data_IF_521460811104
#
_entry.id   IF_521460811104
#
_cell.length_a   1.000
_cell.length_b   1.000
_cell.length_c   1.000
_cell.angle_alpha   90.00
_cell.angle_beta   90.00
_cell.angle_gamma   90.00
#
_symmetry.space_group_name_H-M   'P 1'
#
loop_
_entity.id
_entity.type
_entity.pdbx_description
1 polymer ?
#
# COMPACT_ATOMS: atom_id res chain seq x y z
N UNK A 1 -27.13 37.09 38.08
CA UNK A 1 -26.93 37.57 36.78
C UNK A 1 -27.24 36.71 35.86
N UNK A 2 -28.55 36.42 35.58
CA UNK A 2 -28.82 35.58 34.75
C UNK A 2 -28.54 35.45 33.25
N UNK A 3 -28.03 35.10 32.72
CA UNK A 3 -27.92 35.22 31.34
C UNK A 3 -29.62 35.04 30.30
N UNK A 4 -29.61 35.53 29.18
CA UNK A 4 -30.82 35.63 28.93
C UNK A 4 -31.16 34.56 27.64
N UNK A 5 -32.20 33.57 27.45
CA UNK A 5 -32.19 32.70 26.69
C UNK A 5 -31.64 32.97 25.12
N UNK A 6 -31.52 34.64 24.78
CA UNK A 6 -31.07 34.42 23.21
C UNK A 6 -29.44 34.17 23.46
N UNK A 7 -29.16 34.58 24.36
CA UNK A 7 -27.28 34.31 24.69
C UNK A 7 -27.21 32.95 24.58
N UNK A 8 -27.89 32.74 26.10
CA UNK A 8 -27.59 30.89 25.53
C UNK A 8 -27.98 30.29 24.35
N UNK A 9 -28.66 30.40 23.70
CA UNK A 9 -28.92 29.77 22.51
C UNK A 9 -27.74 29.72 21.21
N UNK A 10 -27.35 31.63 21.53
CA UNK A 10 -25.87 32.05 20.78
C UNK A 10 -25.08 31.19 20.81
N UNK A 11 -24.51 31.02 22.22
CA UNK A 11 -23.57 29.98 22.73
C UNK A 11 -23.24 28.60 22.35
N UNK A 12 -24.58 28.10 22.47
CA UNK A 12 -24.97 26.53 21.79
C UNK A 12 -24.90 26.39 20.22
N UNK A 13 -25.08 27.86 19.68
CA UNK A 13 -25.29 27.18 18.12
C UNK A 13 -23.76 27.61 18.10
N UNK A 14 -22.70 28.62 18.76
CA UNK A 14 -21.36 28.47 18.62
C UNK A 14 -20.51 27.93 18.52
N UNK A 15 -20.77 27.10 19.78
CA UNK A 15 -20.28 25.57 20.11
C UNK A 15 -20.21 24.02 19.31
N UNK A 16 -21.84 24.07 18.62
CA UNK A 16 -22.31 23.34 17.96
C UNK A 16 -21.31 23.49 16.27
N UNK A 17 -20.91 24.42 16.24
CA UNK A 17 -20.43 24.82 15.03
C UNK A 17 -18.98 24.43 14.97
N UNK A 18 -18.44 24.86 16.11
CA UNK A 18 -16.89 24.14 16.31
C UNK A 18 -16.76 22.98 16.51
N UNK A 19 -17.58 22.19 16.63
CA UNK A 19 -17.57 20.53 17.08
C UNK A 19 -17.56 19.66 15.50
N UNK A 20 -18.01 20.90 14.37
CA UNK A 20 -18.15 20.30 13.01
C UNK A 20 -16.64 20.87 12.47
N UNK A 21 -15.89 21.18 12.49
CA UNK A 21 -14.43 20.94 12.05
C UNK A 21 -13.51 19.85 11.93
N UNK A 22 -14.28 18.29 11.89
CA UNK A 22 -13.80 17.55 11.73
C UNK A 22 -12.56 17.48 10.61
N UNK A 23 -11.49 18.06 10.74
CA UNK A 23 -10.49 18.17 9.38
C UNK A 23 -10.55 16.62 9.09
N UNK A 24 -11.03 16.21 7.67
CA UNK A 24 -10.99 15.09 7.27
C UNK A 24 -9.93 14.75 6.79
N UNK A 25 -8.41 14.17 7.35
CA UNK A 25 -7.48 14.08 6.64
C UNK A 25 -7.48 13.19 5.41
N UNK A 26 -7.33 13.75 4.55
CA UNK A 26 -6.83 12.94 3.18
C UNK A 26 -6.46 11.79 3.63
N UNK A 27 -6.67 10.74 3.13
CA UNK A 27 -6.65 9.34 3.81
C UNK A 27 -5.32 9.18 2.39
N UNK A 28 -3.94 9.49 3.51
CA UNK A 28 -2.83 8.63 2.56
C UNK A 28 -2.83 7.07 1.47
N UNK A 29 -3.64 7.20 0.30
CA UNK A 29 -3.15 5.91 -0.47
C UNK A 29 -2.21 5.70 -1.51
N UNK A 30 -0.81 4.80 -1.13
CA UNK A 30 -0.09 4.98 -1.65
C UNK A 30 -0.78 3.49 -2.43
N UNK A 31 -0.68 3.90 -4.23
CA UNK A 31 -1.10 2.75 -4.95
C UNK A 31 -0.31 2.77 -5.89
N UNK A 32 -0.57 1.60 -6.88
CA UNK A 32 0.52 1.44 -8.15
C UNK A 32 -0.40 2.17 -9.33
N UNK A 33 0.08 3.30 -9.75
CA UNK A 33 -0.23 4.28 -10.84
C UNK A 33 -0.41 5.58 -10.14
N UNK A 34 0.24 5.83 -8.62
CA UNK A 34 -0.26 6.88 -7.92
C UNK A 34 -1.72 7.00 -7.39
N UNK A 35 -1.99 7.73 -7.04
CA UNK A 35 -3.26 8.17 -6.28
C UNK A 35 -4.72 8.24 -7.19
N UNK A 36 -5.17 7.22 -7.17
CA UNK A 36 -6.45 7.24 -8.00
C UNK A 36 -6.06 5.99 -8.75
N UNK A 37 -5.05 5.39 -9.24
CA UNK A 37 -4.90 5.08 -10.31
C UNK A 37 -4.66 5.64 -11.76
N UNK A 38 -4.19 7.25 -11.71
CA UNK A 38 -4.31 7.82 -12.99
C UNK A 38 -3.40 7.86 -13.88
N UNK A 39 -1.87 7.41 -13.07
CA UNK A 39 -1.11 7.62 -13.89
C UNK A 39 -0.15 9.00 -13.80
N UNK A 40 -0.74 9.44 -12.92
CA UNK A 40 0.19 11.03 -13.29
C UNK A 40 0.46 11.61 -11.49
N UNK A 41 1.64 11.97 -11.82
CA UNK A 41 2.32 12.28 -10.47
C UNK A 41 2.27 13.82 -10.51
N UNK A 42 1.66 14.41 -9.59
CA UNK A 42 1.50 16.30 -9.39
C UNK A 42 3.16 16.76 -8.82
N UNK A 43 4.21 15.68 -9.05
CA UNK A 43 5.71 16.50 -8.62
C UNK A 43 5.97 17.46 -9.45
N UNK A 44 6.58 18.51 -8.69
CA UNK A 44 7.11 20.04 -9.14
C UNK A 44 8.40 19.74 -9.38
N UNK A 45 9.00 20.81 -9.68
CA UNK A 45 11.28 20.51 -10.06
C UNK A 45 11.36 19.58 -10.39
N UNK A 46 11.00 18.98 -11.13
CA UNK A 46 11.55 17.98 -11.67
C UNK A 46 13.32 18.05 -12.46
N UNK A 47 14.24 17.18 -12.05
CA UNK A 47 15.52 17.31 -13.24
C UNK A 47 15.10 17.64 -14.87
N UNK A 48 15.45 18.44 -15.49
CA UNK A 48 15.54 18.42 -16.90
C UNK A 48 16.57 17.50 -17.57
N UNK A 49 16.94 17.53 -17.47
CA UNK A 49 18.22 16.63 -17.29
C UNK A 49 19.24 15.63 -16.48
N UNK A 50 19.62 14.38 -16.83
CA UNK A 50 20.34 13.59 -15.72
C UNK A 50 21.69 14.30 -15.36
N UNK A 51 22.57 14.14 -14.87
CA UNK A 51 23.85 14.17 -15.02
C UNK A 51 24.48 12.94 -15.58
N UNK A 52 25.70 13.27 -16.41
CA UNK A 52 26.39 12.80 -16.82
C UNK A 52 26.79 11.31 -16.75
N UNK A 53 26.71 11.04 -15.53
CA UNK A 53 26.93 9.45 -14.68
C UNK A 53 25.57 8.86 -14.51
N UNK A 54 24.62 9.49 -14.81
CA UNK A 54 23.16 8.84 -14.35
C UNK A 54 22.98 9.58 -12.98
N UNK A 55 21.53 9.06 -12.36
CA UNK A 55 21.23 9.04 -11.13
C UNK A 55 22.26 7.78 -9.97
N UNK A 56 22.79 8.88 -8.91
CA UNK A 56 23.46 8.00 -7.31
C UNK A 56 23.03 6.83 -7.06
N UNK A 57 23.13 5.46 -7.70
CA UNK A 57 22.54 4.36 -6.75
C UNK A 57 22.75 4.51 -5.16
N UNK A 58 21.69 4.93 -4.44
CA UNK A 58 21.38 4.79 -3.49
C UNK A 58 21.63 3.44 -2.12
N UNK A 59 20.83 2.16 -2.67
CA UNK A 59 21.11 1.02 -2.18
C UNK A 59 19.86 0.07 -3.28
N UNK A 60 20.49 -0.51 -3.63
CA UNK A 60 20.22 -2.03 -3.47
C UNK A 60 19.86 -3.34 -3.38
N UNK A 61 18.88 -4.65 -3.22
CA UNK A 61 18.45 -5.20 -2.37
C UNK A 61 18.06 -6.73 -3.52
N UNK A 62 18.82 -7.81 -3.06
CA UNK A 62 17.92 -9.17 -3.97
C UNK A 62 17.46 -9.92 -3.18
N UNK A 63 17.06 -9.55 -1.96
CA UNK A 63 16.10 -10.17 -0.60
C UNK A 63 14.48 -10.37 -0.97
N UNK A 64 14.30 -9.70 -1.40
CA UNK A 64 12.64 -9.02 -2.18
C UNK A 64 12.09 -10.23 -2.85
N UNK A 65 13.41 -11.62 -3.56
CA UNK A 65 13.06 -12.50 -4.18
C UNK A 65 12.70 -12.16 -5.74
N UNK A 66 11.57 -12.96 -6.68
CA UNK A 66 11.62 -12.64 -7.77
C UNK A 66 10.32 -12.45 -8.36
N UNK A 67 10.24 -11.23 -8.81
CA UNK A 67 8.70 -10.37 -9.52
C UNK A 67 8.91 -9.23 -10.47
N UNK A 68 7.40 -8.94 -10.53
CA UNK A 68 7.24 -8.10 -11.72
C UNK A 68 6.54 -6.66 -10.82
N UNK A 69 5.91 -7.09 -9.80
CA UNK A 69 5.43 -6.05 -9.11
C UNK A 69 6.05 -4.19 -9.14
N UNK A 70 5.73 -3.32 -8.78
CA UNK A 70 6.25 -2.07 -8.52
C UNK A 70 6.47 -2.01 -6.76
N UNK A 71 7.00 -0.97 -6.39
CA UNK A 71 7.48 -0.29 -5.22
C UNK A 71 6.33 0.61 -4.26
N UNK A 72 5.67 0.47 -3.53
CA UNK A 72 5.29 1.16 -2.78
C UNK A 72 6.04 1.32 -1.44
N UNK A 73 5.90 3.15 -1.37
CA UNK A 73 6.58 3.88 -0.88
C UNK A 73 6.17 4.75 0.04
N UNK A 74 6.38 5.07 1.52
CA UNK A 74 5.42 5.85 2.67
C UNK A 74 6.83 6.13 3.03
N UNK A 75 6.28 7.21 3.69
CA UNK A 75 7.70 7.88 4.79
C UNK A 75 8.63 7.17 5.91
N UNK A 76 7.55 5.69 5.75
CA UNK A 76 8.33 5.28 7.20
C UNK A 76 9.01 3.54 6.35
N UNK A 77 8.70 3.07 5.45
CA UNK A 77 9.39 1.96 4.66
C UNK A 77 8.84 2.17 3.26
N UNK A 78 9.57 0.98 2.48
CA UNK A 78 9.40 0.65 0.80
C UNK A 78 9.28 -0.77 1.14
N UNK A 79 7.81 -1.07 0.26
CA UNK A 79 7.35 -2.29 0.38
C UNK A 79 7.29 -2.87 -0.94
N UNK A 80 7.90 -4.35 -1.22
CA UNK A 80 7.76 -4.81 -2.51
C UNK A 80 7.49 -6.21 -1.98
N UNK A 81 7.02 -6.63 -3.64
CA UNK A 81 6.59 -8.36 -3.16
C UNK A 81 7.24 -8.97 -3.97
N UNK A 82 7.88 -10.43 -3.57
CA UNK A 82 8.41 -11.03 -4.53
C UNK A 82 8.23 -12.89 -4.52
N UNK A 83 8.59 -13.98 -5.15
CA UNK A 83 8.43 -14.97 -5.09
C UNK A 83 9.93 -15.66 -4.37
N UNK A 84 9.36 -16.14 -3.50
CA UNK A 84 10.55 -17.00 -2.59
C UNK A 84 9.97 -18.83 -2.56
N UNK A 85 10.85 -19.64 -3.39
CA UNK A 85 10.21 -21.08 -3.95
C UNK A 85 8.93 -21.20 -4.29
N UNK A 86 8.19 -22.01 -3.21
CA UNK A 86 6.71 -21.83 -4.12
C UNK A 86 5.47 -21.19 -3.27
N UNK A 87 6.11 -19.69 -2.72
CA UNK A 87 5.26 -18.30 -1.94
C UNK A 87 5.67 -17.28 -2.19
N UNK A 88 4.71 -16.50 -2.28
CA UNK A 88 4.12 -15.33 -2.52
C UNK A 88 4.69 -14.22 -1.01
N UNK A 89 5.62 -13.25 -1.16
CA UNK A 89 6.05 -12.85 0.47
C UNK A 89 5.71 -10.93 -0.13
N UNK A 90 5.82 -10.44 0.86
CA UNK A 90 6.16 -9.28 1.03
C UNK A 90 6.66 -9.17 1.69
N UNK A 91 7.78 -8.04 1.62
CA UNK A 91 9.09 -7.37 2.43
C UNK A 91 9.07 -5.71 2.44
N UNK A 92 9.48 -5.68 3.45
CA UNK A 92 9.56 -3.66 3.98
C UNK A 92 11.03 -3.72 3.97
N UNK A 93 11.46 -2.57 3.91
CA UNK A 93 12.48 -2.18 4.00
C UNK A 93 12.37 -0.55 4.54
N UNK A 94 13.37 -0.27 5.39
CA UNK A 94 13.45 0.67 5.84
C UNK A 94 14.50 2.13 4.88
N UNK A 95 14.09 3.59 4.74
CA UNK A 95 14.58 4.15 3.68
C UNK A 95 16.32 4.09 3.34
N UNK A 96 16.72 3.49 4.09
CA UNK A 96 18.68 2.61 3.98
C UNK A 96 18.31 1.74 3.64
N UNK A 97 17.49 0.99 2.90
CA UNK A 97 17.49 0.03 2.24
C UNK A 97 17.66 -1.35 3.09
N UNK A 98 17.98 -1.25 4.35
CA UNK A 98 17.81 -3.02 5.53
C UNK A 98 16.30 -2.76 5.25
N UNK A 99 15.98 -4.69 5.34
CA UNK A 99 15.03 -5.38 5.56
C UNK A 99 14.06 -5.11 6.81
N UNK A 100 13.68 -4.77 7.22
CA UNK A 100 12.79 -4.71 8.54
C UNK A 100 11.69 -5.72 8.81
N UNK A 101 11.13 -6.07 8.21
CA UNK A 101 10.78 -7.83 7.68
C UNK A 101 10.12 -8.20 6.23
N UNK A 102 9.83 -9.47 6.61
CA UNK A 102 9.40 -10.23 5.29
C UNK A 102 8.48 -11.06 5.90
N UNK A 103 7.35 -10.75 4.79
CA UNK A 103 5.89 -11.94 5.48
C UNK A 103 5.59 -12.46 4.44
N UNK A 104 5.21 -13.99 4.62
CA UNK A 104 4.66 -14.62 3.46
C UNK A 104 2.99 -14.47 3.44
N UNK A 105 2.39 -14.36 2.38
CA UNK A 105 0.81 -13.69 2.22
C UNK A 105 0.07 -15.07 1.51
N UNK A 106 0.77 -15.25 0.40
CA UNK A 106 0.28 -16.70 -0.02
C UNK A 106 1.19 -17.49 -0.99
N UNK A 107 0.29 -18.63 -1.53
CA UNK A 107 0.86 -19.35 -2.73
C UNK A 107 1.34 -18.40 -3.53
N UNK A 108 2.69 -18.73 -4.31
CA UNK A 108 2.81 -17.91 -6.04
C UNK A 108 1.82 -18.89 -6.79
N UNK A 109 1.93 -18.25 -8.44
CA UNK A 109 1.06 -18.68 -9.71
C UNK A 109 2.07 -20.01 -9.64
N UNK A 110 1.26 -20.90 -10.14
CA UNK A 110 1.90 -22.02 -10.84
C UNK A 110 1.95 -21.92 -12.45
N UNK A 111 1.39 -20.60 -13.03
CA UNK A 111 0.95 -20.40 -14.40
C UNK A 111 2.75 -20.03 -14.71
N UNK A 112 2.15 -20.30 -16.14
CA UNK A 112 3.65 -19.61 -17.07
C UNK A 112 4.39 -18.63 -16.61
N UNK A 113 4.28 -17.80 -15.76
CA UNK A 113 4.51 -16.79 -15.42
C UNK A 113 4.33 -16.62 -13.83
N UNK A 114 5.61 -17.46 -13.10
CA UNK A 114 4.89 -18.10 -11.75
C UNK A 114 5.58 -16.75 -10.39
N UNK A 115 5.96 -15.65 -10.89
CA UNK A 115 6.82 -14.71 -9.87
C UNK A 115 5.84 -13.94 -9.72
N UNK A 116 6.19 -12.93 -8.14
CA UNK A 116 4.94 -12.03 -7.78
C UNK A 116 4.68 -11.17 -8.33
N UNK A 117 3.78 -10.35 -8.64
CA UNK A 117 3.39 -9.69 -9.38
C UNK A 117 2.12 -8.35 -8.71
N UNK A 118 1.94 -8.50 -7.75
CA UNK A 118 0.73 -7.93 -6.86
C UNK A 118 1.29 -6.74 -6.24
N UNK A 119 1.63 -5.83 -6.68
CA UNK A 119 1.98 -4.45 -6.18
C UNK A 119 0.82 -4.18 -4.94
N UNK A 120 1.97 -3.84 -3.44
CA UNK A 120 0.82 -3.23 -2.16
C UNK A 120 0.55 -2.32 -2.48
N UNK A 121 -1.06 -2.30 -2.24
CA UNK A 121 -1.74 -1.29 -1.82
C UNK A 121 -1.57 -0.79 -0.35
N UNK A 122 -0.59 0.50 -0.52
CA UNK A 122 -0.96 0.92 0.87
C UNK A 122 -2.14 1.99 1.89
N UNK A 123 -2.94 1.53 2.70
CA UNK A 123 -3.65 2.47 3.20
C UNK A 123 -4.07 2.46 4.93
N UNK A 124 -4.07 3.67 5.47
CA UNK A 124 -4.13 3.77 7.12
C UNK A 124 -3.39 2.85 7.62
N UNK A 125 -2.24 2.54 7.44
CA UNK A 125 -1.12 1.78 7.93
C UNK A 125 -1.50 0.09 7.64
N UNK A 126 -1.91 -0.02 7.00
CA UNK A 126 -2.30 -1.74 6.03
C UNK A 126 -1.63 -1.48 4.63
N UNK A 127 -1.60 -2.85 4.45
CA UNK A 127 -0.87 -2.80 2.79
C UNK A 127 -2.22 -3.95 2.69
N UNK A 128 -2.64 -3.93 1.51
CA UNK A 128 -3.23 -4.89 1.11
C UNK A 128 -2.95 -5.56 -0.46
N UNK A 129 -2.73 -7.08 -0.48
CA UNK A 129 -2.33 -7.17 -1.94
C UNK A 129 -2.61 -8.39 -2.00
N UNK A 130 -2.51 -9.07 -3.40
CA UNK A 130 -3.52 -10.44 -3.79
C UNK A 130 -2.44 -11.60 -4.58
N UNK A 131 -2.39 -13.13 -3.66
CA UNK A 131 -1.36 -13.82 -4.17
C UNK A 131 -1.56 -14.22 -5.23
N UNK A 132 -0.62 -14.69 -6.34
CA UNK A 132 -0.75 -15.63 -7.52
C UNK A 132 -1.79 -16.96 -7.23
N UNK A 133 -1.91 -16.95 -6.55
CA UNK A 133 -2.86 -18.33 -5.94
C UNK A 133 -4.68 -17.92 -5.49
N UNK A 134 -4.62 -16.70 -5.67
CA UNK A 134 -5.70 -15.62 -5.46
C UNK A 134 -5.85 -15.79 -3.68
N UNK A 135 -5.14 -15.44 -2.71
CA UNK A 135 -5.27 -15.51 -1.55
C UNK A 135 -5.19 -13.65 -1.23
N UNK A 136 -6.13 -13.16 -1.15
CA UNK A 136 -6.28 -11.75 -0.60
C UNK A 136 -6.19 -11.60 0.86
N UNK A 137 -5.01 -10.59 1.00
CA UNK A 137 -4.32 -10.61 2.21
C UNK A 137 -4.51 -8.87 2.70
N UNK A 138 -4.46 -8.31 4.07
CA UNK A 138 -4.19 -7.26 4.57
C UNK A 138 -3.40 -7.52 5.36
N UNK A 139 -1.94 -7.01 5.40
CA UNK A 139 -0.98 -7.04 6.34
C UNK A 139 -0.50 -5.65 7.00
N UNK A 140 -0.54 -5.56 8.58
CA UNK A 140 -0.03 -4.14 9.04
C UNK A 140 1.38 -3.85 8.37
N UNK A 141 1.30 -2.37 9.16
CA UNK A 141 2.90 -1.98 9.00
C UNK A 141 4.29 -2.43 9.86
N UNK A 142 3.65 -3.44 10.68
CA UNK A 142 4.61 -4.18 11.74
C UNK A 142 4.50 -6.08 11.12
N UNK A 143 4.41 -6.02 9.67
CA UNK A 143 4.43 -7.26 8.89
C UNK A 143 3.54 -8.42 9.44
N UNK A 144 2.43 -7.87 10.02
CA UNK A 144 1.57 -9.00 10.59
C UNK A 144 0.36 -9.29 9.66
N UNK A 145 -0.05 -10.38 9.88
CA UNK A 145 -1.15 -10.72 8.76
C UNK A 145 -2.45 -10.26 9.47
N UNK A 146 -3.34 -9.45 9.68
CA UNK A 146 -4.72 -9.01 9.50
C UNK A 146 -5.81 -9.81 9.75
N UNK A 147 -6.05 -9.88 8.22
CA UNK A 147 -7.04 -11.28 7.49
C UNK A 147 -6.19 -11.72 6.13
N UNK A 148 -6.57 -12.65 5.93
CA UNK A 148 -6.30 -13.72 4.26
C UNK A 148 -7.98 -13.95 4.24
N UNK A 149 -8.13 -14.15 2.92
CA UNK A 149 -9.48 -14.80 2.14
C UNK A 149 -9.00 -15.11 0.75
N UNK A 150 -8.81 -16.77 0.75
CA UNK A 150 -8.58 -16.81 -0.74
C UNK A 150 -10.32 -16.91 -1.29
N UNK A 151 -10.43 -15.68 -2.78
CA UNK A 151 -11.31 -15.39 -3.51
C UNK A 151 -11.59 -16.21 -3.88
N UNK A 152 -10.76 -17.62 -4.73
CA UNK A 152 -11.50 -18.75 -5.88
C UNK A 152 -11.90 -20.00 -5.41
N UNK A 153 -11.51 -20.26 -3.73
CA UNK A 153 -12.45 -20.96 -3.36
C UNK A 153 -13.81 -20.24 -2.74
N UNK A 154 -13.65 -18.84 -1.68
CA UNK A 154 -14.53 -18.46 -1.76
C UNK A 154 -15.83 -18.27 -2.52
N UNK A 155 -15.56 -17.97 -4.05
CA UNK A 155 -16.64 -17.42 -4.78
C UNK A 155 -16.37 -19.05 -5.79
N UNK A 156 -16.24 -19.91 -5.87
CA UNK A 156 -16.07 -21.21 -6.86
C UNK A 156 -15.45 -20.55 -8.20
N UNK A 157 -14.46 -19.92 -8.19
CA UNK A 157 -13.77 -19.21 -9.56
C UNK A 157 -12.59 -19.80 -9.90
N UNK A 158 -12.04 -19.67 -10.92
CA UNK A 158 -10.94 -20.73 -11.27
C UNK A 158 -10.14 -19.26 -11.84
N UNK A 159 -8.68 -19.73 -11.47
CA UNK A 159 -7.11 -18.88 -11.91
C UNK A 159 -7.40 -19.09 -13.58
N UNK A 160 -7.53 -18.03 -13.56
CA UNK A 160 -7.01 -16.95 -14.58
C UNK A 160 -5.44 -17.57 -15.33
N UNK A 161 -5.55 -17.58 -16.56
CA UNK A 161 -4.90 -18.62 -17.20
C UNK A 161 -3.13 -18.04 -16.91
N UNK A 162 -2.86 -16.71 -16.67
CA UNK A 162 -1.78 -15.49 -16.60
C UNK A 162 -1.66 -15.70 -15.32
N UNK A 163 -2.19 -16.54 -14.46
CA UNK A 163 -2.33 -15.37 -12.85
C UNK A 163 -3.13 -14.77 -12.72
N UNK A 164 -3.17 -13.82 -11.42
CA UNK A 164 -3.37 -12.65 -10.91
C UNK A 164 -2.67 -11.42 -10.89
N UNK A 165 -2.69 -10.42 -11.47
CA UNK A 165 -2.04 -9.11 -10.94
C UNK A 165 -3.19 -8.76 -10.51
N UNK A 166 -2.80 -7.81 -9.08
CA UNK A 166 -4.23 -6.69 -9.28
C UNK A 166 -5.12 -6.22 -10.20
#
# INVERSE_FOLDING_TARGET
MFMSAKTKFLLITGLLTLIFTITAEAQSVNEWRGNGRTGIYPETSLLKSWPAAGPSLLWESMEAGTGFSSVTVTDDAVYITGRKGDDDYLTAYSQDGKVKWSTRYGKASDSNYPDSRSTPTYSNGKLYLVSGSGDMVCIGTDGKVKWSVNYFQKYNASAPRFGISE
#
